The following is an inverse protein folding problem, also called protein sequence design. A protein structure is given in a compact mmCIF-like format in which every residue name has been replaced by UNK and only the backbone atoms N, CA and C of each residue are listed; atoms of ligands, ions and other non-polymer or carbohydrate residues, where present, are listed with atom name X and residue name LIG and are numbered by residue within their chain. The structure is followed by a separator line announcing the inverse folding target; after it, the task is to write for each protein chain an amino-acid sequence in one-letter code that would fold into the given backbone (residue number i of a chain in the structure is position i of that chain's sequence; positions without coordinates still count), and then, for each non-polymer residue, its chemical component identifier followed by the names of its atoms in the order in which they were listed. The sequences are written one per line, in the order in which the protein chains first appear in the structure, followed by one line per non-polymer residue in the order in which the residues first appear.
data_IF_467940243640
#
_entry.id   IF_467940243640
#
_cell.length_a   1.000
_cell.length_b   1.000
_cell.length_c   1.000
_cell.angle_alpha   90.00
_cell.angle_beta   90.00
_cell.angle_gamma   90.00
#
_symmetry.space_group_name_H-M   'P 1'
#
loop_
_entity.id
_entity.type
_entity.pdbx_description
1 polymer ?
#
# COMPACT_ATOMS: atom_id res chain seq x y z
N UNK A 1 -23.55 -3.88 -5.92
CA UNK A 1 -21.81 -4.96 -5.10
C UNK A 1 -22.21 -6.03 -6.64
N UNK A 2 -21.20 -6.65 -6.94
CA UNK A 2 -21.20 -8.13 -7.45
C UNK A 2 -21.01 -8.99 -6.48
N UNK A 3 -20.42 -10.41 -6.19
CA UNK A 3 -19.95 -11.62 -6.07
C UNK A 3 -18.88 -11.38 -5.40
N UNK A 4 -18.20 -11.53 -6.56
CA UNK A 4 -16.70 -10.94 -6.72
C UNK A 4 -15.80 -9.79 -6.11
N UNK A 5 -17.27 -8.51 -5.84
CA UNK A 5 -16.45 -7.31 -4.90
C UNK A 5 -16.72 -7.76 -3.64
N UNK A 6 -17.60 -8.65 -3.07
CA UNK A 6 -18.13 -9.11 -2.01
C UNK A 6 -16.98 -9.85 -1.32
N UNK A 7 -16.73 -10.93 -2.15
CA UNK A 7 -15.57 -11.65 -2.21
C UNK A 7 -14.46 -10.89 -1.66
N UNK A 8 -14.08 -9.73 -2.20
CA UNK A 8 -12.82 -8.88 -2.12
C UNK A 8 -13.01 -8.49 -1.16
N UNK A 9 -13.81 -7.90 -0.33
CA UNK A 9 -14.34 -7.21 1.08
C UNK A 9 -13.87 -8.32 1.91
N UNK A 10 -14.30 -9.37 1.78
CA UNK A 10 -14.62 -10.21 3.10
C UNK A 10 -13.19 -10.61 3.36
N UNK A 11 -12.14 -11.14 1.84
CA UNK A 11 -10.99 -11.14 2.25
C UNK A 11 -10.31 -9.99 2.88
N UNK A 12 -10.57 -8.82 2.75
CA UNK A 12 -9.64 -7.31 3.21
C UNK A 12 -9.86 -7.74 4.66
N UNK A 13 -11.22 -8.02 5.04
CA UNK A 13 -11.61 -8.07 6.45
C UNK A 13 -10.79 -9.21 7.00
N UNK A 14 -10.38 -10.33 6.58
CA UNK A 14 -10.01 -11.13 7.10
C UNK A 14 -8.59 -10.74 7.18
N UNK A 15 -8.09 -10.69 6.14
CA UNK A 15 -6.46 -10.37 6.12
C UNK A 15 -6.12 -8.77 7.49
N UNK A 16 -6.85 -8.20 7.74
CA UNK A 16 -6.44 -7.13 8.95
C UNK A 16 -6.75 -7.57 10.57
N UNK A 17 -7.65 -8.90 10.51
CA UNK A 17 -8.03 -9.83 11.71
C UNK A 17 -6.90 -10.46 11.81
N UNK A 18 -6.38 -11.21 10.23
CA UNK A 18 -4.96 -12.07 10.82
C UNK A 18 -3.68 -11.46 10.83
N UNK A 19 -3.57 -10.18 10.58
CA UNK A 19 -2.52 -9.41 10.67
C UNK A 19 -2.16 -9.06 12.29
N UNK A 20 -3.68 -8.37 12.80
CA UNK A 20 -3.98 -8.23 13.99
C UNK A 20 -3.31 -8.60 15.40
N UNK A 21 -3.96 -10.26 15.04
CA UNK A 21 -3.71 -11.22 15.81
C UNK A 21 -1.94 -11.58 15.76
N UNK A 22 -1.63 -12.04 14.47
CA UNK A 22 -0.05 -11.92 14.43
C UNK A 22 0.93 -10.69 15.27
N UNK A 23 0.40 -9.33 15.25
CA UNK A 23 1.17 -8.25 15.82
C UNK A 23 0.69 -8.40 17.36
N UNK A 24 -0.42 -8.96 17.93
CA UNK A 24 -0.32 -9.34 19.06
C UNK A 24 0.23 -10.68 19.69
N UNK A 25 0.85 -11.30 18.39
CA UNK A 25 1.81 -12.40 19.07
C UNK A 25 1.17 -13.84 19.63
N UNK A 26 -0.14 -13.64 18.86
CA UNK A 26 -1.09 -14.86 19.35
C UNK A 26 -1.31 -16.13 18.61
N UNK A 27 -0.79 -17.13 18.65
CA UNK A 27 -1.86 -18.52 17.78
C UNK A 27 -2.65 -18.34 17.65
N UNK A 28 -3.81 -19.27 16.21
CA UNK A 28 -4.93 -19.34 16.07
C UNK A 28 -5.66 -19.89 17.76
N UNK A 29 -4.90 -21.00 18.00
CA UNK A 29 -5.57 -21.39 19.30
C UNK A 29 -5.68 -21.05 20.20
N UNK A 30 -4.19 -19.94 20.79
CA UNK A 30 -4.92 -19.03 21.85
C UNK A 30 -5.67 -17.74 21.32
N UNK A 31 -6.19 -17.43 20.64
CA UNK A 31 -7.19 -16.64 19.65
C UNK A 31 -8.47 -17.22 20.35
N UNK A 32 -8.45 -18.40 19.18
CA UNK A 32 -9.93 -19.53 19.70
C UNK A 32 -10.73 -19.57 20.88
N UNK A 33 -9.13 -20.00 22.33
CA UNK A 33 -9.24 -20.01 23.42
C UNK A 33 -9.87 -19.03 23.79
N UNK A 34 -9.63 -17.48 23.77
CA UNK A 34 -10.13 -16.29 24.23
C UNK A 34 -11.46 -15.75 23.81
N UNK A 35 -12.12 -16.29 22.63
CA UNK A 35 -13.38 -15.77 22.01
C UNK A 35 -14.23 -17.04 22.59
N UNK A 36 -13.72 -18.41 23.35
CA UNK A 36 -14.78 -19.30 23.26
C UNK A 36 -14.85 -20.35 22.12
N UNK A 37 -13.93 -20.19 20.57
CA UNK A 37 -14.09 -21.20 20.30
C UNK A 37 -13.11 -22.01 19.23
N UNK A 38 -13.36 -22.97 18.46
CA UNK A 38 -11.69 -23.91 18.23
C UNK A 38 -11.33 -23.34 17.36
N UNK A 39 -10.24 -23.59 17.11
CA UNK A 39 -8.83 -23.24 15.93
C UNK A 39 -9.31 -23.43 14.80
N UNK A 40 -10.37 -24.96 14.77
CA UNK A 40 -10.63 -25.35 13.73
C UNK A 40 -11.44 -23.94 12.79
N UNK A 41 -12.40 -23.24 13.40
CA UNK A 41 -13.05 -22.47 13.20
C UNK A 41 -12.44 -20.99 12.89
N UNK A 42 -11.57 -20.78 13.63
CA UNK A 42 -10.09 -19.43 13.22
C UNK A 42 -9.66 -19.68 11.82
N UNK A 43 -9.06 -21.21 11.73
CA UNK A 43 -8.51 -21.01 10.44
C UNK A 43 -9.31 -21.28 9.38
N UNK A 44 -10.51 -21.36 9.47
CA UNK A 44 -11.23 -21.70 8.35
C UNK A 44 -11.77 -19.98 7.80
N UNK A 45 -11.70 -18.86 9.03
CA UNK A 45 -12.26 -17.75 9.09
C UNK A 45 -10.95 -17.13 7.90
N UNK A 46 -9.55 -17.26 8.68
CA UNK A 46 -8.88 -16.87 8.04
C UNK A 46 -8.23 -17.28 6.63
N UNK A 47 -8.87 -18.33 6.42
CA UNK A 47 -9.06 -18.82 5.16
C UNK A 47 -10.08 -18.28 3.97
N UNK A 48 -10.64 -17.51 4.70
CA UNK A 48 -12.37 -17.04 3.69
C UNK A 48 -12.72 -18.14 3.37
N UNK A 49 -12.87 -18.95 3.84
CA UNK A 49 -13.70 -20.43 3.73
C UNK A 49 -15.38 -20.33 4.62
N UNK A 50 -15.03 -19.49 5.40
CA UNK A 50 -16.16 -19.24 6.20
C UNK A 50 -16.77 -18.31 6.69
N UNK A 51 -17.97 -18.00 6.38
CA UNK A 51 -18.95 -16.38 6.47
C UNK A 51 -18.36 -16.04 8.17
N UNK A 52 -17.75 -14.93 8.36
CA UNK A 52 -17.78 -14.09 9.68
C UNK A 52 -18.69 -13.53 9.71
N UNK A 53 -19.72 -14.14 11.03
CA UNK A 53 -20.64 -13.18 11.48
C UNK A 53 -20.14 -11.81 12.38
N UNK A 54 -21.59 -10.94 12.46
CA UNK A 54 -20.75 -9.51 12.83
C UNK A 54 -20.20 -9.94 14.31
N UNK A 55 -21.48 -10.75 15.59
CA UNK A 55 -21.09 -10.75 16.54
C UNK A 55 -19.54 -11.48 16.79
N UNK A 56 -19.05 -12.63 16.04
CA UNK A 56 -17.69 -13.25 15.81
C UNK A 56 -16.52 -12.25 15.37
N UNK A 57 -16.74 -10.89 14.50
CA UNK A 57 -16.06 -9.88 14.61
C UNK A 57 -15.84 -8.92 16.08
N UNK A 58 -17.03 -8.92 16.22
CA UNK A 58 -16.44 -7.78 17.16
C UNK A 58 -16.08 -9.00 18.54
N UNK A 59 -15.99 -10.15 18.94
CA UNK A 59 -15.48 -11.00 19.81
C UNK A 59 -14.17 -10.68 19.49
N UNK A 60 -14.02 -11.08 18.21
CA UNK A 60 -12.24 -11.54 17.49
C UNK A 60 -11.64 -9.93 18.02
N UNK A 61 -12.32 -9.29 17.43
CA UNK A 61 -11.33 -7.29 17.38
C UNK A 61 -11.52 -7.08 18.83
N UNK A 62 -12.15 -7.61 19.69
CA UNK A 62 -12.25 -7.36 21.64
C UNK A 62 -11.14 -7.94 22.21
N UNK A 63 -11.36 -9.72 21.47
CA UNK A 63 -9.74 -10.37 21.89
C UNK A 63 -8.48 -9.72 21.78
N UNK A 64 -8.34 -9.03 20.72
CA UNK A 64 -7.20 -8.04 20.08
C UNK A 64 -6.61 -6.69 20.45
N UNK A 65 -7.84 -6.64 21.27
CA UNK A 65 -7.79 -4.89 21.55
C UNK A 65 -7.73 -4.39 21.01
N UNK A 66 -8.70 -3.88 19.69
CA UNK A 66 -9.23 -3.60 18.43
C UNK A 66 -10.34 -2.69 18.90
N UNK A 67 -10.76 -1.48 18.06
CA UNK A 67 -12.12 -1.31 17.98
C UNK A 67 -12.74 -2.13 16.51
N UNK A 68 -14.01 -2.52 16.40
CA UNK A 68 -14.70 -2.60 14.73
C UNK A 68 -14.87 -1.62 14.34
N UNK A 69 -14.80 -0.72 14.91
CA UNK A 69 -14.89 0.56 13.84
C UNK A 69 -13.54 0.93 13.08
N UNK A 70 -12.26 0.20 13.44
CA UNK A 70 -11.32 0.48 12.52
C UNK A 70 -11.06 -0.42 11.49
N UNK A 71 -12.13 -1.43 11.87
CA UNK A 71 -11.88 -2.78 10.92
C UNK A 71 -13.35 -2.59 9.92
N UNK A 72 -13.71 -1.09 10.12
CA UNK A 72 -15.07 -0.99 8.93
C UNK A 72 -14.56 0.57 8.55
N UNK A 73 -13.37 1.31 8.71
CA UNK A 73 -12.71 2.55 8.60
C UNK A 73 -13.27 2.58 7.13
N UNK A 74 -14.37 3.46 6.92
CA UNK A 74 -14.95 4.55 5.65
C UNK A 74 -14.46 4.18 4.52
N UNK A 75 -14.49 3.58 3.58
CA UNK A 75 -14.12 3.97 2.17
C UNK A 75 -13.80 5.06 2.18
N UNK A 76 -12.77 5.86 2.89
CA UNK A 76 -12.38 7.36 2.87
C UNK A 76 -12.78 7.40 1.36
N UNK A 77 -13.49 8.46 0.99
CA UNK A 77 -13.81 9.55 0.03
C UNK A 77 -12.52 9.92 0.10
N UNK A 78 -11.51 9.24 0.27
CA UNK A 78 -10.19 9.53 -0.75
C UNK A 78 -10.06 10.48 -1.69
N UNK A 79 -10.12 11.53 -2.06
CA UNK A 79 -10.36 12.84 -3.00
C UNK A 79 -8.84 11.62 -3.89
N UNK A 80 -9.09 11.16 -4.77
CA UNK A 80 -8.24 10.38 -5.50
C UNK A 80 -7.08 10.72 -5.68
N UNK A 81 -6.02 10.42 -4.32
CA UNK A 81 -4.59 10.66 -4.63
C UNK A 81 -4.20 11.07 -5.49
N UNK A 82 -3.87 12.24 -6.70
CA UNK A 82 -3.25 12.21 -7.46
C UNK A 82 -1.60 12.80 -7.90
N UNK A 83 -1.25 12.08 -8.17
CA UNK A 83 0.17 12.15 -8.08
C UNK A 83 0.67 12.76 -9.41
N UNK A 84 2.12 12.92 -9.63
CA UNK A 84 2.87 13.88 -10.46
C UNK A 84 3.90 13.03 -10.47
N UNK A 85 4.50 12.18 -11.65
CA UNK A 85 5.86 12.13 -11.90
C UNK A 85 6.43 13.68 -12.60
N UNK A 86 7.56 13.74 -12.00
CA UNK A 86 8.25 15.03 -12.28
C UNK A 86 9.89 14.46 -13.12
N UNK A 87 10.65 15.09 -13.78
CA UNK A 87 11.92 15.43 -13.96
C UNK A 87 12.42 16.54 -13.21
N UNK A 88 12.91 16.23 -11.91
CA UNK A 88 13.38 17.53 -11.13
C UNK A 88 11.81 18.48 -11.18
N UNK A 89 11.56 19.67 -11.30
CA UNK A 89 10.63 20.67 -10.23
C UNK A 89 9.47 20.49 -11.70
N UNK A 90 10.01 19.69 -13.03
CA UNK A 90 8.90 19.68 -14.41
C UNK A 90 7.99 18.74 -14.11
N UNK A 91 6.60 18.55 -14.01
CA UNK A 91 5.37 18.12 -14.28
C UNK A 91 5.63 17.35 -15.78
N UNK A 92 5.51 15.67 -15.92
CA UNK A 92 5.63 15.16 -16.91
C UNK A 92 4.48 14.54 -16.96
N UNK A 93 3.79 13.98 -16.22
CA UNK A 93 2.89 13.13 -16.02
C UNK A 93 1.96 13.05 -14.42
N UNK A 94 0.65 13.25 -14.45
CA UNK A 94 -0.23 12.92 -13.97
C UNK A 94 -1.44 11.79 -13.67
N UNK A 95 -1.33 11.04 -12.73
CA UNK A 95 -1.79 10.02 -12.63
C UNK A 95 -2.40 9.44 -11.01
N UNK A 96 -3.15 8.25 -10.93
CA UNK A 96 -4.10 7.83 -9.39
C UNK A 96 -3.44 6.79 -9.28
N UNK A 97 -3.86 6.35 -8.30
CA UNK A 97 -3.08 4.51 -8.32
C UNK A 97 -4.07 4.41 -7.09
N UNK A 98 -4.33 3.26 -7.73
CA UNK A 98 -5.43 2.16 -6.51
C UNK A 98 -4.78 0.73 -6.08
N UNK A 99 -5.08 0.42 -4.52
CA UNK A 99 -4.46 -0.75 -4.75
C UNK A 99 -5.88 -1.32 -4.40
N UNK A 100 -5.96 -2.99 -5.46
CA UNK A 100 -7.24 -3.64 -5.58
C UNK A 100 -6.79 -4.83 -5.24
N UNK A 101 -6.35 -5.29 -3.33
CA UNK A 101 -6.44 -6.22 -3.17
C UNK A 101 -5.63 -7.32 -4.03
N UNK A 102 -6.48 -8.46 -4.01
CA UNK A 102 -5.59 -9.55 -5.40
C UNK A 102 -5.15 -9.06 -7.02
N UNK A 103 -5.44 -8.35 -7.28
CA UNK A 103 -5.81 -7.22 -8.66
C UNK A 103 -4.14 -6.49 -8.83
N UNK A 104 -3.36 -6.06 -7.48
CA UNK A 104 -2.62 -5.46 -7.07
C UNK A 104 -2.85 -3.82 -7.05
N UNK A 105 -1.57 -3.26 -7.78
CA UNK A 105 -1.91 -1.63 -7.62
C UNK A 105 -2.17 -1.61 -9.05
N UNK A 106 -3.27 -0.60 -9.26
CA UNK A 106 -3.14 -0.22 -10.77
C UNK A 106 -3.39 1.18 -10.86
N UNK A 107 -2.98 1.62 -12.25
CA UNK A 107 -2.76 3.44 -11.95
C UNK A 107 -3.63 3.74 -13.39
N UNK A 108 -4.23 5.24 -13.48
CA UNK A 108 -5.00 5.77 -14.02
C UNK A 108 -4.37 6.82 -14.62
N UNK A 109 -3.77 7.16 -15.78
CA UNK A 109 -3.22 8.11 -16.38
C UNK A 109 -4.31 9.23 -16.35
N UNK A 110 -4.09 10.61 -16.05
CA UNK A 110 -5.02 11.62 -16.09
C UNK A 110 -4.96 12.72 -17.25
N UNK A 111 -3.51 12.80 -17.30
CA UNK A 111 -3.15 13.71 -18.20
C UNK A 111 -1.20 13.77 -18.06
N UNK A 112 -1.24 13.80 -19.64
CA UNK A 112 0.67 14.01 -19.78
C UNK A 112 1.05 15.05 -21.02
N UNK A 113 2.24 15.09 -20.46
CA UNK A 113 3.14 16.43 -21.14
C UNK A 113 3.45 15.71 -22.20
N UNK A 114 2.18 15.90 -23.75
CA UNK A 114 2.82 15.40 -24.62
C UNK A 114 4.25 16.29 -25.24
N UNK A 115 4.46 17.44 -24.94
CA UNK A 115 5.20 18.58 -25.31
C UNK A 115 6.37 18.17 -24.60
N UNK A 116 6.80 17.41 -23.65
CA UNK A 116 7.64 16.80 -22.89
C UNK A 116 8.03 15.44 -22.98
N UNK A 117 7.48 15.01 -24.47
CA UNK A 117 7.80 13.65 -24.25
C UNK A 117 9.25 12.79 -24.20
N UNK A 118 10.32 13.88 -24.86
CA UNK A 118 11.67 13.59 -24.99
C UNK A 118 12.35 13.52 -23.07
N UNK A 119 11.65 14.50 -22.25
CA UNK A 119 11.81 14.11 -21.09
C UNK A 119 11.54 13.06 -20.20
N UNK A 120 10.72 12.21 -20.48
CA UNK A 120 10.03 10.93 -20.37
C UNK A 120 11.04 9.94 -20.06
N UNK A 121 11.43 9.02 -18.59
CA UNK A 121 12.16 8.04 -18.38
C UNK A 121 12.41 7.12 -19.73
N UNK A 122 13.09 6.40 -20.45
CA UNK A 122 13.25 5.69 -21.87
C UNK A 122 12.55 4.33 -21.50
N UNK A 123 12.27 4.21 -20.42
CA UNK A 123 12.02 2.67 -19.79
C UNK A 123 10.72 2.98 -19.25
N UNK A 124 9.80 3.81 -19.51
CA UNK A 124 8.38 4.44 -18.81
C UNK A 124 7.59 4.17 -19.90
N UNK A 125 6.57 3.08 -20.01
CA UNK A 125 5.77 2.94 -20.95
C UNK A 125 4.71 3.72 -20.56
N UNK A 126 4.06 4.36 -21.80
CA UNK A 126 2.80 5.83 -21.52
C UNK A 126 1.32 5.04 -21.63
N UNK A 127 1.54 3.82 -20.56
CA UNK A 127 0.11 3.12 -20.56
C UNK A 127 0.05 2.77 -18.90
N UNK A 128 -1.09 2.82 -18.29
CA UNK A 128 -1.78 2.10 -17.27
C UNK A 128 -0.84 1.44 -16.43
N UNK A 129 -0.74 0.15 -17.23
CA UNK A 129 0.48 -1.09 -16.91
C UNK A 129 1.83 -0.75 -16.95
N UNK A 130 2.27 0.42 -17.61
CA UNK A 130 3.51 0.82 -17.74
C UNK A 130 3.89 1.82 -16.66
N UNK A 131 3.15 2.68 -16.07
CA UNK A 131 2.87 3.55 -15.02
C UNK A 131 3.30 2.67 -13.57
N UNK A 132 2.27 1.10 -13.57
CA UNK A 132 2.53 0.76 -12.79
C UNK A 132 4.06 -0.61 -12.27
N UNK A 133 4.51 -0.56 -13.39
CA UNK A 133 5.57 -1.66 -13.82
C UNK A 133 6.99 -0.72 -13.14
N UNK A 134 6.87 0.65 -14.15
CA UNK A 134 7.83 1.52 -13.44
C UNK A 134 7.71 1.97 -12.23
N UNK A 135 6.88 2.22 -11.43
CA UNK A 135 7.11 2.27 -10.32
C UNK A 135 7.31 0.94 -9.21
N UNK A 136 7.03 0.03 -9.68
CA UNK A 136 7.36 -1.35 -9.05
C UNK A 136 8.64 -1.64 -8.90
N UNK A 137 9.34 -1.10 -10.52
CA UNK A 137 10.94 -0.81 -10.35
C UNK A 137 11.85 0.02 -9.08
N UNK A 138 10.94 0.85 -9.10
CA UNK A 138 11.64 2.09 -8.06
C UNK A 138 11.70 2.11 -6.46
N UNK A 139 10.99 0.82 -6.27
CA UNK A 139 10.45 0.82 -4.49
C UNK A 139 11.07 -0.78 -4.56
N UNK A 140 11.19 -0.89 -3.31
CA UNK A 140 12.09 -2.43 -2.51
C UNK A 140 11.56 -3.74 -2.91
N UNK A 141 12.35 -4.52 -3.27
CA UNK A 141 11.71 -5.44 -3.75
C UNK A 141 11.67 -6.61 -2.65
N UNK A 142 10.38 -6.99 -2.97
CA UNK A 142 9.67 -7.76 -1.54
C UNK A 142 10.76 -9.08 -1.21
N UNK A 143 11.88 -9.53 -1.81
CA UNK A 143 12.60 -10.19 -1.37
C UNK A 143 13.84 -10.11 -0.94
N UNK A 144 14.67 -8.60 -0.94
CA UNK A 144 15.14 -7.91 -0.70
C UNK A 144 15.24 -8.74 1.28
N UNK A 145 17.18 -8.79 1.10
CA UNK A 145 17.00 -9.33 2.33
C UNK A 145 17.16 -8.14 3.70
N UNK A 146 16.52 -8.01 5.00
CA UNK A 146 16.01 -7.08 6.03
C UNK A 146 14.79 -6.72 5.31
N UNK A 147 14.15 -6.29 4.42
CA UNK A 147 12.91 -5.81 4.30
C UNK A 147 12.03 -5.80 4.94
N UNK A 148 11.32 -6.49 5.60
CA UNK A 148 10.55 -6.17 7.23
C UNK A 148 11.07 -4.80 8.15
N UNK A 149 12.78 -4.97 8.16
CA UNK A 149 13.14 -3.82 9.27
C UNK A 149 13.11 -2.21 8.27
N UNK A 150 13.69 -2.63 6.94
CA UNK A 150 13.40 -1.38 6.87
C UNK A 150 12.11 -1.16 6.21
N UNK A 151 10.73 -1.36 6.28
CA UNK A 151 9.49 -1.13 6.40
C UNK A 151 8.99 -0.55 7.99
N UNK A 152 10.08 -1.46 8.57
CA UNK A 152 9.21 -0.74 9.98
C UNK A 152 9.67 0.80 10.07
N UNK A 153 11.19 1.32 10.04
CA UNK A 153 11.92 2.05 10.11
C UNK A 153 11.12 3.34 9.28
N UNK A 154 10.56 2.79 7.93
CA UNK A 154 9.46 3.89 7.01
C UNK A 154 8.32 3.68 7.68
N UNK A 155 8.13 2.88 8.99
CA UNK A 155 6.56 3.68 9.34
C UNK A 155 5.55 2.39 8.55
N UNK A 156 5.76 1.60 8.00
CA UNK A 156 5.45 0.52 6.76
C UNK A 156 5.13 -1.03 7.39
N UNK A 157 3.56 -1.20 7.45
CA UNK A 157 3.37 -2.30 8.22
C UNK A 157 2.88 -3.61 6.90
N UNK A 158 3.29 -3.29 5.44
CA UNK A 158 3.21 -3.77 4.29
C UNK A 158 4.21 -3.45 3.56
N UNK A 159 4.59 -4.13 2.65
CA UNK A 159 5.68 -4.17 1.32
C UNK A 159 4.25 -3.75 0.22
N UNK A 160 4.34 -2.89 0.27
CA UNK A 160 3.20 -2.07 -1.12
C UNK A 160 3.96 -1.61 -2.03
N UNK A 161 3.93 -1.59 -2.92
CA UNK A 161 4.36 -0.20 -3.68
C UNK A 161 4.12 1.13 -3.68
N UNK A 162 2.23 1.38 -3.57
CA UNK A 162 1.80 2.70 -3.20
C UNK A 162 2.36 3.31 -2.26
N UNK A 163 2.36 2.49 -0.53
CA UNK A 163 2.65 2.86 0.46
C UNK A 163 4.42 3.73 0.52
N UNK A 164 5.42 2.55 -0.40
CA UNK A 164 6.65 2.87 -0.75
C UNK A 164 6.46 4.01 -1.22
N UNK A 165 6.15 4.40 -2.10
CA UNK A 165 5.97 5.80 -3.27
C UNK A 165 5.27 6.52 -1.96
N UNK A 166 4.56 6.41 -1.66
CA UNK A 166 4.03 7.74 -1.00
C UNK A 166 4.62 8.19 0.18
N UNK A 167 5.79 7.33 0.88
CA UNK A 167 7.38 7.89 1.35
C UNK A 167 8.38 8.24 1.03
N UNK A 168 8.52 7.26 -0.28
CA UNK A 168 10.18 7.68 -0.52
C UNK A 168 9.76 8.34 -2.02
N UNK A 169 8.67 8.58 -2.48
CA UNK A 169 9.10 9.91 -3.15
C UNK A 169 9.49 9.15 -4.71
N UNK A 170 9.57 7.69 -4.21
CA UNK A 170 10.22 6.95 -5.90
C UNK A 170 11.53 7.62 -5.89
N UNK A 171 11.95 8.51 -5.45
CA UNK A 171 13.74 8.88 -5.57
C UNK A 171 14.48 7.86 -5.89
N UNK A 172 15.59 8.10 -6.47
CA UNK A 172 16.56 7.26 -7.03
C UNK A 172 17.93 7.90 -7.18
N UNK A 173 18.73 7.02 -6.82
CA UNK A 173 20.73 7.72 -6.94
C UNK A 173 20.77 7.55 -8.47
N UNK A 174 20.44 6.45 -9.25
CA UNK A 174 20.35 6.48 -10.97
C UNK A 174 20.05 7.53 -11.65
N UNK A 175 19.05 8.18 -11.06
CA UNK A 175 17.99 9.36 -12.07
C UNK A 175 17.71 10.47 -11.22
N UNK A 176 16.59 11.59 -11.74
CA UNK A 176 16.52 12.64 -11.39
C UNK A 176 14.88 12.71 -11.38
N UNK A 177 14.12 11.49 -11.70
CA UNK A 177 12.73 11.55 -11.75
C UNK A 177 12.32 11.21 -10.07
N UNK A 178 10.96 11.54 -9.94
CA UNK A 178 10.26 11.42 -8.75
C UNK A 178 8.54 11.22 -8.62
N UNK A 179 7.94 11.25 -7.58
CA UNK A 179 6.88 10.93 -8.00
C UNK A 179 6.14 11.15 -6.32
N UNK A 180 5.08 12.88 -6.67
CA UNK A 180 4.89 13.21 -5.72
C UNK A 180 3.55 13.75 -5.77
N UNK A 181 2.63 13.94 -4.78
CA UNK A 181 0.89 14.52 -5.05
C UNK A 181 1.08 16.01 -6.01
N UNK A 182 0.15 15.97 -6.71
CA UNK A 182 -0.33 16.71 -7.75
C UNK A 182 -0.61 18.10 -7.20
N UNK A 183 -0.65 18.40 -5.92
CA UNK A 183 -0.58 19.74 -4.81
C UNK A 183 0.78 19.83 -4.18
N UNK A 184 1.75 19.32 -4.34
CA UNK A 184 2.57 19.12 -3.38
C UNK A 184 3.94 20.58 -3.85
N UNK A 185 4.66 21.22 -3.50
CA UNK A 185 4.90 22.41 -3.34
C UNK A 185 6.46 22.47 -3.54
N UNK A 186 6.71 21.49 -3.00
CA UNK A 186 8.59 21.32 -2.48
C UNK A 186 9.33 20.94 -3.90
N UNK A 187 10.28 21.51 -3.89
CA UNK A 187 11.53 21.29 -4.72
C UNK A 187 12.35 20.01 -4.82
N UNK A 188 13.00 19.65 -5.95
CA UNK A 188 13.57 18.76 -6.24
C UNK A 188 15.00 18.52 -5.66
N UNK A 189 15.46 19.78 -5.30
CA UNK A 189 16.55 20.30 -4.45
C UNK A 189 16.69 19.90 -3.26
N UNK A 190 15.55 20.14 -2.59
CA UNK A 190 15.16 19.80 -0.92
C UNK A 190 14.98 18.04 -0.93
N UNK A 191 14.98 17.41 -1.48
CA UNK A 191 14.44 16.18 -1.37
C UNK A 191 15.47 14.85 -1.84
N UNK A 192 16.62 15.24 -3.21
CA UNK A 192 17.16 14.76 -3.83
C UNK A 192 18.40 13.71 -2.96
N UNK A 193 18.25 12.57 -3.57
CA UNK A 193 19.29 11.76 -2.93
C UNK A 193 20.94 12.13 -2.76
N UNK A 194 21.09 12.68 -4.00
CA UNK A 194 22.69 13.31 -4.00
C UNK A 194 23.17 14.38 -2.67
N UNK A 195 22.18 15.32 -2.70
CA UNK A 195 22.92 16.65 -1.89
C UNK A 195 21.94 16.18 -0.41
N UNK A 196 20.64 15.82 -0.19
CA UNK A 196 20.42 15.33 1.18
C UNK A 196 20.96 13.82 1.85
N UNK A 197 21.60 13.96 2.63
CA UNK A 197 21.99 13.20 3.39
C UNK A 197 21.38 12.89 4.29
N UNK A 198 20.64 11.01 4.48
CA UNK A 198 19.61 10.13 5.31
C UNK A 198 20.38 10.37 6.67
N UNK A 199 21.33 10.64 6.79
CA UNK A 199 21.67 10.62 8.39
C UNK A 199 23.31 11.31 8.85
N UNK A 200 23.07 12.56 9.37
CA UNK A 200 24.14 12.86 10.17
C UNK A 200 24.26 11.44 11.31
N UNK A 201 25.02 10.48 11.47
CA UNK A 201 25.23 9.61 12.59
C UNK A 201 25.91 10.69 13.53
#
# INVERSE_FOLDING_TARGET
MTEKELLAARQSIVQKLTQARLEKGLSQEQLAKRIGTQRSNICRIEKGTQNLSLDLMIKIAEALDKDVSVMLEERSSTMEKVYSLRLYDEALLTFTLEERGLEGLQATILHTETAKQKLFPLDLELTNEGVVKWLERRVIPKNRQFVDEILKTLGLSVNNTKGIIDVCMGLSLNDSYWVVTADFDGKYADYNLYENRFSEA
#
